data_IF_331167162070
#
_entry.id   IF_331167162070
#
_cell.length_a   1.000
_cell.length_b   1.000
_cell.length_c   1.000
_cell.angle_alpha   90.00
_cell.angle_beta   90.00
_cell.angle_gamma   90.00
#
_symmetry.space_group_name_H-M   'P 1'
#
loop_
_entity.id
_entity.type
_entity.pdbx_description
1 polymer ?
#
# COMPACT_ATOMS: atom_id res chain seq x y z
N UNK A 1 10.41 -1.74 -26.81
CA UNK A 1 9.72 -2.19 -25.70
C UNK A 1 9.48 -0.82 -25.20
N UNK A 2 8.32 -0.15 -24.85
CA UNK A 2 7.75 1.20 -24.50
C UNK A 2 8.89 1.39 -23.01
N UNK A 3 9.41 2.71 -23.21
CA UNK A 3 10.24 3.05 -21.89
C UNK A 3 9.50 3.37 -20.72
N UNK A 4 9.57 2.80 -19.54
CA UNK A 4 8.87 2.96 -18.56
C UNK A 4 8.87 4.83 -18.37
N UNK A 5 7.62 5.31 -18.36
CA UNK A 5 7.55 6.92 -18.33
C UNK A 5 7.38 7.26 -16.89
N UNK A 6 8.50 7.84 -16.25
CA UNK A 6 8.22 8.54 -14.38
C UNK A 6 7.90 10.09 -14.96
N UNK A 7 6.79 9.61 -14.52
CA UNK A 7 5.69 11.03 -14.02
C UNK A 7 5.71 11.18 -12.53
N UNK A 8 6.50 12.75 -12.10
CA UNK A 8 6.18 13.15 -10.47
C UNK A 8 4.89 13.35 -10.42
N UNK A 9 4.14 12.78 -9.96
CA UNK A 9 2.45 13.42 -9.19
C UNK A 9 2.70 13.90 -7.76
N UNK A 10 1.67 15.05 -8.08
CA UNK A 10 1.33 15.60 -6.81
C UNK A 10 0.36 14.72 -6.15
N UNK A 11 0.39 14.47 -4.82
CA UNK A 11 -0.84 13.46 -4.65
C UNK A 11 -1.68 14.54 -3.40
N UNK A 12 -2.90 14.52 -3.30
CA UNK A 12 -3.64 15.18 -2.60
C UNK A 12 -4.28 14.62 -2.32
N UNK A 13 -5.37 14.63 -1.07
CA UNK A 13 -6.46 13.59 -0.61
C UNK A 13 -7.91 14.24 -1.60
N UNK A 14 -8.39 13.45 -1.37
CA UNK A 14 -9.96 13.59 -2.28
C UNK A 14 -10.65 12.96 -1.15
N UNK A 15 -11.57 13.85 -0.01
CA UNK A 15 -12.41 13.47 0.46
C UNK A 15 -13.98 13.12 0.24
N UNK A 16 -13.80 13.31 -1.25
CA UNK A 16 -15.13 13.61 -1.77
C UNK A 16 -14.86 13.88 -3.17
N UNK A 17 -15.77 13.95 -4.42
CA UNK A 17 -15.43 14.11 -5.74
C UNK A 17 -14.91 15.68 -6.15
N UNK A 18 -14.74 16.70 -5.34
CA UNK A 18 -14.29 17.73 -5.97
C UNK A 18 -13.71 18.19 -4.93
N UNK A 19 -13.29 18.62 -3.42
CA UNK A 19 -11.99 18.89 -3.06
C UNK A 19 -10.95 18.63 -2.47
N UNK A 20 -9.14 19.26 -2.16
CA UNK A 20 -8.62 18.77 -1.98
C UNK A 20 -8.59 19.46 -0.22
N UNK A 21 -8.66 19.11 0.58
CA UNK A 21 -8.29 19.57 2.05
C UNK A 21 -6.71 20.78 1.80
N UNK A 22 -6.74 21.57 1.47
CA UNK A 22 -5.79 22.37 1.88
C UNK A 22 -4.43 22.52 2.98
N UNK A 23 -4.92 21.65 4.03
CA UNK A 23 -4.33 21.68 4.98
C UNK A 23 -3.14 20.44 5.24
N UNK A 24 -3.70 19.70 4.07
CA UNK A 24 -2.80 18.28 4.23
C UNK A 24 -1.65 18.57 3.44
N UNK A 25 -0.46 18.00 3.95
CA UNK A 25 0.84 18.38 3.35
C UNK A 25 0.91 17.68 1.82
N UNK A 26 1.52 18.44 0.93
CA UNK A 26 1.40 18.41 -0.07
C UNK A 26 2.79 17.67 -0.65
N UNK A 27 2.63 16.15 -1.29
CA UNK A 27 3.83 15.30 -1.65
C UNK A 27 3.91 15.07 -2.64
N UNK A 28 5.07 15.54 -3.25
CA UNK A 28 5.56 14.77 -4.61
C UNK A 28 6.42 13.26 -4.33
N UNK A 29 5.64 12.88 -5.79
CA UNK A 29 6.08 11.17 -5.49
C UNK A 29 6.57 11.31 -7.06
N UNK A 30 7.41 10.28 -7.51
CA UNK A 30 7.99 9.71 -8.34
C UNK A 30 7.33 8.38 -8.74
N UNK A 31 6.22 8.24 -9.37
CA UNK A 31 5.28 7.18 -10.31
C UNK A 31 5.92 6.58 -11.54
N UNK A 32 6.28 5.21 -11.48
CA UNK A 32 6.52 4.57 -12.02
C UNK A 32 6.25 3.10 -12.81
N UNK A 33 5.36 2.55 -14.11
CA UNK A 33 4.91 1.32 -14.47
C UNK A 33 6.01 0.47 -14.38
N UNK A 34 5.75 0.02 -13.63
CA UNK A 34 6.92 -1.64 -13.19
C UNK A 34 6.64 -2.88 -14.37
N UNK A 35 7.90 -3.64 -14.31
CA UNK A 35 7.95 -4.34 -15.49
C UNK A 35 6.37 -5.48 -14.89
N UNK A 36 5.48 -5.64 -15.79
CA UNK A 36 4.70 -6.77 -15.44
C UNK A 36 4.83 -8.34 -15.52
N UNK A 37 5.62 -8.84 -15.26
CA UNK A 37 5.91 -10.20 -14.94
C UNK A 37 5.60 -10.96 -13.48
N UNK A 38 5.13 -12.28 -13.64
CA UNK A 38 5.17 -12.71 -12.23
C UNK A 38 6.63 -12.94 -11.68
N UNK A 39 7.49 -12.96 -12.46
CA UNK A 39 9.12 -13.49 -12.12
C UNK A 39 9.13 -11.54 -11.12
N UNK A 40 9.48 -10.62 -12.13
CA UNK A 40 9.55 -9.49 -12.10
C UNK A 40 8.54 -9.19 -10.50
N UNK A 41 7.42 -9.47 -9.84
CA UNK A 41 6.22 -9.62 -9.27
C UNK A 41 6.98 -10.28 -7.79
N UNK A 42 7.35 -11.69 -8.09
CA UNK A 42 8.23 -12.37 -7.22
C UNK A 42 9.68 -11.93 -6.46
N UNK A 43 10.33 -11.15 -7.62
CA UNK A 43 11.74 -10.56 -6.95
C UNK A 43 11.44 -8.75 -6.59
N UNK A 44 9.93 -8.54 -6.39
CA UNK A 44 9.94 -6.94 -6.31
C UNK A 44 10.42 -6.68 -4.67
N UNK A 45 10.83 -6.14 -4.16
CA UNK A 45 11.39 -6.15 -2.52
C UNK A 45 10.11 -5.48 -1.77
N UNK A 46 9.31 -4.87 -2.25
CA UNK A 46 8.60 -4.84 -1.65
C UNK A 46 7.20 -5.48 -1.48
N UNK A 47 6.88 -6.56 -2.73
CA UNK A 47 5.75 -7.43 -2.16
C UNK A 47 6.99 -8.59 -1.93
N UNK A 48 8.07 -8.87 -1.52
CA UNK A 48 8.68 -9.66 -0.44
C UNK A 48 8.59 -9.31 0.93
N UNK A 49 8.63 -8.23 1.50
CA UNK A 49 8.16 -7.53 2.41
C UNK A 49 6.49 -7.51 2.70
N UNK A 50 5.95 -6.98 1.75
CA UNK A 50 4.42 -6.43 2.20
C UNK A 50 4.05 -7.58 3.47
N UNK A 51 3.04 -7.01 4.03
CA UNK A 51 2.22 -8.07 5.11
C UNK A 51 0.97 -8.64 4.43
N UNK A 52 0.79 -9.52 2.90
CA UNK A 52 -0.32 -9.87 2.49
C UNK A 52 -0.72 -11.12 2.82
N UNK A 53 -1.36 -10.98 3.17
CA UNK A 53 -2.27 -12.34 3.52
C UNK A 53 -2.22 -13.56 2.24
N UNK A 54 -1.66 -14.83 2.54
CA UNK A 54 -1.03 -15.75 1.52
C UNK A 54 -1.59 -16.24 0.67
N UNK A 55 -3.37 -15.90 0.70
CA UNK A 55 -4.44 -15.92 -0.37
C UNK A 55 -4.23 -14.89 -1.50
N UNK A 56 -4.10 -13.43 -1.48
CA UNK A 56 -3.77 -12.42 -1.68
C UNK A 56 -2.33 -12.88 -2.94
N UNK A 57 -1.25 -13.41 -2.12
CA UNK A 57 0.17 -13.68 -2.71
C UNK A 57 -0.58 -14.74 -3.98
N UNK A 58 -1.59 -15.78 -3.49
CA UNK A 58 -1.89 -16.56 -4.77
C UNK A 58 -2.18 -16.19 -6.04
N UNK A 59 -3.70 -14.59 -5.31
CA UNK A 59 -3.74 -14.40 -6.68
C UNK A 59 -3.29 -13.37 -7.20
N UNK A 60 -2.02 -12.69 -6.64
CA UNK A 60 -1.12 -12.05 -7.61
C UNK A 60 -0.40 -12.69 -9.08
N UNK A 61 -0.24 -14.14 -8.45
CA UNK A 61 0.18 -14.87 -9.15
C UNK A 61 -0.56 -16.34 -9.96
N UNK A 62 -1.42 -15.88 -10.10
CA UNK A 62 -2.59 -16.64 -10.37
C UNK A 62 -2.17 -16.66 -11.92
N UNK A 63 -1.86 -17.94 -12.78
CA UNK A 63 -1.92 -17.92 -14.12
C UNK A 63 -2.92 -17.21 -14.82
N UNK A 64 -4.19 -17.77 -14.51
CA UNK A 64 -5.47 -16.56 -15.34
C UNK A 64 -5.19 -15.28 -15.34
N UNK A 65 -4.78 -14.85 -14.29
CA UNK A 65 -4.39 -13.40 -14.35
C UNK A 65 -3.62 -13.00 -15.46
N UNK A 66 -3.97 -12.74 -16.48
CA UNK A 66 -3.51 -12.45 -17.82
C UNK A 66 -2.90 -10.99 -17.54
N UNK A 67 -3.23 -10.40 -17.18
CA UNK A 67 -3.79 -8.66 -16.98
C UNK A 67 -3.37 -7.91 -15.75
N UNK A 68 -2.10 -7.62 -15.66
CA UNK A 68 -1.57 -6.70 -14.16
C UNK A 68 -1.18 -5.27 -14.49
N UNK A 69 -1.42 -4.37 -13.90
CA UNK A 69 -0.82 -3.02 -13.70
C UNK A 69 -0.15 -3.15 -12.19
N UNK A 70 1.23 -2.76 -12.83
CA UNK A 70 2.20 -2.50 -11.38
C UNK A 70 3.08 -1.30 -11.50
N UNK A 71 2.95 -0.22 -10.55
CA UNK A 71 3.41 1.22 -10.27
C UNK A 71 4.39 1.16 -8.91
N UNK A 72 5.77 1.18 -9.21
CA UNK A 72 6.47 1.71 -8.46
C UNK A 72 6.58 3.44 -8.10
N UNK A 73 6.23 3.95 -6.43
CA UNK A 73 6.47 4.41 -5.66
C UNK A 73 7.37 4.73 -4.97
N UNK A 74 8.48 5.99 -5.45
CA UNK A 74 9.53 6.10 -4.69
C UNK A 74 8.83 8.04 -4.55
N UNK A 75 10.35 8.20 -2.99
CA UNK A 75 10.09 9.47 -2.85
C UNK A 75 11.11 11.13 -3.88
N UNK A 76 11.98 10.14 -4.41
CA UNK A 76 13.31 10.97 -5.19
C UNK A 76 13.69 10.04 -6.56
N UNK A 77 13.98 10.54 -7.46
CA UNK A 77 13.39 9.83 -8.82
C UNK A 77 14.27 8.29 -8.96
N UNK A 78 15.87 8.60 -8.06
CA UNK A 78 16.34 7.54 -8.00
C UNK A 78 16.66 7.19 -6.63
N UNK A 79 15.52 7.19 -5.66
CA UNK A 79 15.78 6.59 -4.43
C UNK A 79 14.93 5.17 -4.16
N UNK A 80 15.18 4.58 -3.10
CA UNK A 80 14.53 3.24 -3.36
C UNK A 80 13.02 3.57 -3.46
N UNK A 81 12.27 2.49 -3.43
CA UNK A 81 10.88 1.84 -3.66
C UNK A 81 10.05 1.82 -2.38
N UNK A 82 9.07 3.12 -2.36
CA UNK A 82 8.74 2.66 -1.14
C UNK A 82 7.37 2.36 -0.97
N UNK A 83 6.67 2.14 -2.04
CA UNK A 83 5.79 1.52 -2.65
C UNK A 83 5.26 0.75 -3.57
N UNK A 84 4.60 -0.52 -3.63
CA UNK A 84 4.04 -0.87 -4.92
C UNK A 84 2.54 -0.85 -5.10
N UNK A 85 1.94 -0.02 -6.08
CA UNK A 85 0.76 -0.49 -6.18
C UNK A 85 0.34 -1.41 -7.26
N UNK A 86 -0.23 -2.31 -7.35
CA UNK A 86 -0.91 -3.33 -7.99
C UNK A 86 -2.72 -3.25 -8.31
N UNK A 87 -3.34 -3.90 -10.12
CA UNK A 87 -4.20 -3.77 -9.71
C UNK A 87 -4.75 -4.85 -10.94
N UNK A 88 -5.12 -6.12 -10.33
CA UNK A 88 -5.96 -7.14 -11.41
C UNK A 88 -6.71 -6.46 -12.49
N UNK A 89 -6.43 -6.15 -13.66
CA UNK A 89 -7.55 -6.05 -14.86
C UNK A 89 -8.04 -7.11 -15.03
N UNK A 90 -9.44 -7.14 -15.15
CA UNK A 90 -10.07 -8.70 -15.92
C UNK A 90 -9.77 -9.50 -15.13
N UNK A 91 -9.26 -9.60 -13.50
CA UNK A 91 -10.16 -10.57 -12.93
C UNK A 91 -11.19 -10.95 -13.26
N UNK A 92 -12.19 -12.44 -13.52
CA UNK A 92 -13.05 -12.63 -13.29
C UNK A 92 -13.26 -12.01 -11.25
N UNK A 93 -14.64 -12.40 -11.04
CA UNK A 93 -14.90 -12.16 -9.65
C UNK A 93 -14.85 -13.80 -9.38
N UNK A 94 -13.32 -13.82 -8.77
CA UNK A 94 -12.71 -15.08 -8.15
C UNK A 94 -13.14 -15.38 -6.66
N UNK A 95 -13.19 -14.27 -5.84
CA UNK A 95 -13.93 -14.22 -4.97
C UNK A 95 -13.47 -12.89 -3.49
N UNK A 96 -14.12 -13.14 -2.41
CA UNK A 96 -13.45 -12.20 -1.20
C UNK A 96 -12.46 -12.91 -0.74
N UNK A 97 -11.33 -12.23 -0.78
CA UNK A 97 -10.22 -12.49 0.04
C UNK A 97 -9.88 -10.96 1.36
N UNK A 98 -9.37 -12.36 2.42
CA UNK A 98 -8.31 -11.34 3.49
C UNK A 98 -7.10 -10.68 2.95
N UNK A 99 -6.89 -9.06 3.31
CA UNK A 99 -5.90 -8.68 2.29
C UNK A 99 -4.87 -8.77 3.35
N UNK A 100 -4.73 -8.84 4.55
CA UNK A 100 -3.30 -8.57 5.31
C UNK A 100 -3.39 -10.15 6.99
N UNK A 101 -2.14 -10.23 7.15
CA UNK A 101 -2.08 -10.90 8.22
C UNK A 101 -1.32 -10.57 9.34
N UNK A 102 -1.17 -10.22 10.41
CA UNK A 102 -2.48 -11.31 11.18
C UNK A 102 -3.49 -10.20 11.35
N UNK A 103 -4.58 -10.62 12.44
CA UNK A 103 -5.91 -9.82 12.31
C UNK A 103 -5.91 -8.19 13.28
N UNK A 104 -6.42 -7.22 12.46
CA UNK A 104 -5.49 -6.14 13.32
C UNK A 104 -4.40 -5.32 12.72
N UNK A 105 -3.85 -6.33 11.96
CA UNK A 105 -3.16 -5.70 10.91
C UNK A 105 -2.90 -5.04 10.11
N UNK A 106 -2.63 -3.21 9.96
CA UNK A 106 -2.87 -2.57 8.35
C UNK A 106 -4.02 -2.47 7.87
N UNK A 107 -4.80 -1.55 8.53
CA UNK A 107 -5.42 -0.59 8.33
C UNK A 107 -5.71 -0.18 6.49
N UNK A 108 -7.08 -0.97 6.30
CA UNK A 108 -7.77 -0.29 5.09
C UNK A 108 -8.11 0.86 5.75
N UNK A 109 -7.43 2.08 5.81
CA UNK A 109 -7.54 3.21 5.99
C UNK A 109 -9.25 3.82 5.45
N UNK A 110 -10.18 2.88 4.04
CA UNK A 110 -11.04 3.56 3.74
C UNK A 110 -12.01 2.69 3.86
N UNK A 111 -12.09 1.36 5.32
CA UNK A 111 -13.18 0.60 5.65
C UNK A 111 -13.08 0.58 6.88
N UNK A 112 -14.50 1.96 7.90
CA UNK A 112 -14.30 1.79 8.83
C UNK A 112 -14.96 0.35 9.74
N UNK A 113 -15.47 -0.42 8.70
CA UNK A 113 -16.53 -0.96 8.88
C UNK A 113 -16.54 -2.55 8.71
N UNK A 114 -15.36 -3.27 8.20
CA UNK A 114 -14.88 -4.48 7.60
C UNK A 114 -13.98 -5.56 8.16
N UNK A 115 -15.18 -6.21 9.33
CA UNK A 115 -13.73 -6.97 10.15
C UNK A 115 -13.04 -8.13 9.47
N UNK A 116 -13.12 -8.38 9.00
CA UNK A 116 -12.65 -9.22 8.09
C UNK A 116 -11.37 -8.95 7.30
N UNK A 117 -11.62 -7.73 7.37
CA UNK A 117 -10.46 -6.85 5.64
C UNK A 117 -10.57 -7.73 4.31
N UNK A 118 -11.94 -7.94 3.56
CA UNK A 118 -12.35 -8.30 2.49
C UNK A 118 -11.96 -7.59 1.56
N UNK A 119 -11.22 -8.01 0.59
CA UNK A 119 -10.96 -7.54 -1.03
C UNK A 119 -11.94 -8.10 -1.93
N UNK A 120 -12.99 -7.90 -2.70
CA UNK A 120 -13.24 -8.33 -4.34
C UNK A 120 -12.51 -8.12 -5.92
N UNK A 121 -11.84 -9.14 -5.96
CA UNK A 121 -11.46 -9.13 -7.08
C UNK A 121 -12.32 -8.54 -8.50
N UNK A 122 -12.15 -7.38 -8.69
CA UNK A 122 -12.94 -6.81 -9.70
C UNK A 122 -12.32 -5.76 -10.61
N UNK A 123 -12.44 -4.66 -9.19
CA UNK A 123 -11.95 -2.99 -9.81
C UNK A 123 -11.25 -2.75 -8.90
N UNK A 124 -10.68 -3.04 -7.54
CA UNK A 124 -9.98 -2.91 -6.45
C UNK A 124 -8.16 -2.74 -7.01
N UNK A 125 -7.78 -1.08 -6.47
CA UNK A 125 -5.99 -1.64 -6.57
C UNK A 125 -6.00 -1.51 -4.75
N UNK A 126 -4.75 -2.52 -5.41
CA UNK A 126 -4.15 -2.87 -3.90
C UNK A 126 -3.01 -1.89 -3.78
N UNK A 127 -2.80 -1.12 -2.93
CA UNK A 127 -1.16 -0.33 -2.26
C UNK A 127 -0.90 -1.54 -0.77
N UNK A 128 1.04 -1.28 -1.48
CA UNK A 128 1.11 -2.08 -0.58
C UNK A 128 2.98 -0.96 -0.59
N UNK A 129 3.22 -1.28 1.18
CA UNK A 129 4.50 -1.01 1.53
C UNK A 129 5.35 -2.37 2.20
N UNK A 130 6.79 -1.90 2.66
CA UNK A 130 7.28 -2.94 3.65
C UNK A 130 6.26 -3.69 4.90
N UNK A 131 5.66 -2.88 5.37
CA UNK A 131 4.97 -2.88 6.69
C UNK A 131 3.49 -2.84 6.27
N UNK A 132 2.69 -1.90 5.29
CA UNK A 132 1.59 -2.17 5.36
C UNK A 132 0.96 -2.40 4.10
N UNK A 133 -0.46 -2.60 3.98
CA UNK A 133 -1.16 -2.94 2.61
C UNK A 133 -2.61 -2.32 2.82
N UNK A 134 -3.07 -1.66 1.85
CA UNK A 134 -4.54 -1.12 1.91
C UNK A 134 -5.16 -1.20 0.09
N UNK A 135 -6.32 -1.22 0.57
CA UNK A 135 -7.12 -1.29 -0.85
C UNK A 135 -7.81 -0.08 -0.81
N UNK A 136 -8.48 0.45 -2.29
CA UNK A 136 -9.18 1.16 -2.72
C UNK A 136 -10.26 1.01 -3.70
N UNK A 137 -11.40 1.15 -3.91
CA UNK A 137 -12.59 0.72 -4.57
C UNK A 137 -12.59 0.89 -5.59
N UNK A 138 -12.96 0.45 -6.59
CA UNK A 138 -13.72 0.77 -8.05
C UNK A 138 -12.79 2.04 -9.28
N UNK A 139 -12.08 1.11 -10.44
CA UNK A 139 -12.15 1.73 -11.54
C UNK A 139 -10.99 2.14 -12.17
N UNK A 140 -10.61 3.30 -13.21
CA UNK A 140 -9.35 3.47 -13.28
C UNK A 140 -8.83 4.51 -12.68
N UNK A 141 -8.95 5.07 -11.25
CA UNK A 141 -8.57 5.87 -10.30
C UNK A 141 -7.31 5.66 -9.50
N UNK A 142 -6.65 5.38 -10.68
CA UNK A 142 -5.48 5.68 -9.60
C UNK A 142 -4.59 6.80 -8.23
N UNK A 143 -5.06 7.93 -8.78
CA UNK A 143 -4.76 9.09 -7.79
C UNK A 143 -5.59 8.75 -6.45
N UNK A 144 -6.77 7.81 -6.41
CA UNK A 144 -7.35 7.32 -5.01
C UNK A 144 -6.05 6.71 -4.55
N UNK A 145 -5.59 5.39 -4.76
CA UNK A 145 -4.40 5.18 -4.14
C UNK A 145 -3.33 5.95 -3.73
N UNK A 146 -3.00 6.30 -4.56
CA UNK A 146 -2.10 7.66 -4.31
C UNK A 146 -2.67 8.44 -3.10
N UNK A 147 -3.77 9.08 -3.19
CA UNK A 147 -3.87 9.80 -1.76
C UNK A 147 -4.16 8.85 -0.52
N UNK A 148 -4.70 7.66 -0.62
CA UNK A 148 -4.11 6.83 0.56
C UNK A 148 -2.57 6.50 0.86
N UNK A 149 -1.65 6.60 0.07
CA UNK A 149 -0.53 6.32 0.30
C UNK A 149 0.15 8.04 1.33
N UNK A 150 -0.44 8.85 0.73
CA UNK A 150 -0.09 10.22 1.46
C UNK A 150 -0.70 10.06 2.52
N UNK A 151 -1.77 9.98 3.13
CA UNK A 151 -2.78 10.15 4.11
C UNK A 151 -1.83 8.77 4.99
N UNK A 152 -1.17 7.60 4.78
CA UNK A 152 -0.70 6.76 5.58
C UNK A 152 0.61 7.25 5.87
N UNK A 153 1.40 8.08 5.06
CA UNK A 153 2.64 8.85 5.14
C UNK A 153 2.98 10.04 6.52
N UNK A 154 1.36 10.60 6.15
CA UNK A 154 1.32 11.37 7.14
C UNK A 154 0.39 10.87 8.75
N UNK A 155 0.62 9.76 9.01
CA UNK A 155 -0.22 8.57 9.78
C UNK A 155 -1.13 9.53 10.35
N UNK A 156 -2.09 9.65 9.26
CA UNK A 156 -3.85 9.86 9.05
C UNK A 156 -4.36 8.53 8.48
N UNK A 157 -5.83 8.46 8.59
CA UNK A 157 -6.94 7.45 8.80
C UNK A 157 -7.51 8.38 7.02
N UNK A 158 -8.84 8.27 6.49
CA UNK A 158 -9.40 8.34 5.10
C UNK A 158 -9.68 10.07 5.47
N UNK A 159 -9.87 10.01 6.53
CA UNK A 159 -10.81 11.61 6.72
C UNK A 159 -10.03 12.66 7.44
N UNK A 160 -8.48 12.22 7.63
CA UNK A 160 -7.37 13.24 7.78
C UNK A 160 -7.27 13.18 9.29
N UNK A 161 -8.11 11.96 9.43
CA UNK A 161 -7.70 11.72 11.23
C UNK A 161 -6.41 11.26 11.73
N UNK A 162 -5.48 11.77 12.84
CA UNK A 162 -4.12 11.18 13.33
C UNK A 162 -4.16 9.44 13.35
N UNK A 163 -4.33 9.18 13.24
CA UNK A 163 -4.30 7.73 13.21
C UNK A 163 -3.09 7.08 15.31
N UNK A 164 -3.83 6.13 15.49
CA UNK A 164 -3.20 5.91 16.83
C UNK A 164 -1.84 5.45 16.87
N UNK A 165 -0.52 5.89 17.88
CA UNK A 165 0.52 5.71 18.17
C UNK A 165 0.29 3.80 17.54
N UNK A 166 1.44 3.76 16.72
CA UNK A 166 1.30 2.03 16.43
C UNK A 166 2.16 1.51 17.69
N UNK A 167 1.41 0.30 18.61
CA UNK A 167 2.27 -0.42 19.47
C UNK A 167 3.41 -0.40 19.74
N UNK A 168 4.37 0.35 20.27
CA UNK A 168 5.52 -0.31 20.40
C UNK A 168 5.83 -1.73 20.91
N UNK A 169 6.23 -2.35 20.21
CA UNK A 169 6.78 -4.17 20.54
C UNK A 169 7.51 -3.81 21.99
N UNK A 170 7.31 -5.20 22.52
CA UNK A 170 8.11 -5.01 23.71
C UNK A 170 9.62 -4.77 23.41
N UNK A 171 10.19 -4.00 24.35
CA UNK A 171 11.74 -3.66 24.21
C UNK A 171 12.23 -4.87 24.08
N UNK A 172 12.66 -5.68 23.41
CA UNK A 172 13.70 -6.96 23.40
C UNK A 172 15.07 -7.02 24.73
N UNK A 173 14.38 -7.98 25.39
CA UNK A 173 15.09 -7.69 26.56
C UNK A 173 16.73 -7.35 26.70
N UNK A 174 17.49 -7.84 25.27
CA UNK A 174 18.45 -7.34 25.38
C UNK A 174 19.12 -5.91 25.49
N UNK A 175 17.93 -5.22 25.29
CA UNK A 175 18.02 -3.48 25.35
C UNK A 175 17.88 -2.93 26.58
N UNK A 176 17.12 -4.17 27.63
CA UNK A 176 17.23 -3.53 29.25
C UNK A 176 18.37 -3.66 30.38
N UNK A 177 19.31 -4.48 29.50
CA UNK A 177 20.59 -5.00 29.72
C UNK A 177 21.64 -3.84 29.47
N UNK A 178 21.44 -2.83 28.22
CA UNK A 178 22.22 -2.22 27.72
C UNK A 178 21.51 -0.78 28.58
N UNK A 179 20.29 -0.70 28.66
CA UNK A 179 20.31 0.48 29.49
C UNK A 179 20.35 0.72 30.83
N UNK A 180 20.82 -0.27 31.50
CA UNK A 180 21.00 -0.89 33.24
C UNK A 180 22.59 -0.36 33.25
N UNK A 181 23.04 -0.31 32.23
CA UNK A 181 24.40 0.65 32.15
C UNK A 181 24.96 1.87 32.23
N UNK A 182 23.73 2.70 31.94
CA UNK A 182 23.66 4.11 31.62
C UNK A 182 23.32 4.81 32.98
N UNK A 183 22.73 4.25 33.44
CA UNK A 183 22.37 4.88 34.87
C UNK A 183 23.28 4.88 35.77
N UNK A 184 23.72 6.04 36.50
CA UNK A 184 24.98 6.22 37.30
C UNK A 184 24.35 6.20 38.92
#
# INVERSE_FOLDING_TARGET
>A
MPRPRLVRALAYHHPGPHQADPDLPRREMWVERAADGIAALTAHPVYQLAPLHPEIRKLMVHPGLQRRIMKDVRFTKDGPIEALIWCPRWAGRFGAYRLAEPPGSLYDPYRPHDPDNLFTDYDHWIGMTRNRVWTTGGGDRDHLVLGAYVHLLARLDPHGDPLPAEPQGAIPDADEDALGTLAP
#
